data_IF_452820891224
#
_entry.id   IF_452820891224
#
_cell.length_a   1.000
_cell.length_b   1.000
_cell.length_c   1.000
_cell.angle_alpha   90.00
_cell.angle_beta   90.00
_cell.angle_gamma   90.00
#
_symmetry.space_group_name_H-M   'P 1'
#
loop_
_entity.id
_entity.type
_entity.pdbx_description
1 polymer ?
#
# COMPACT_ATOMS: atom_id res chain seq x y z
N UNK A 1 62.17 28.02 3.70
CA UNK A 1 61.13 27.98 4.21
C UNK A 1 59.96 27.42 3.69
N UNK A 2 59.54 26.32 4.21
CA UNK A 2 58.41 25.27 3.66
C UNK A 2 57.16 26.11 4.31
N UNK A 3 55.83 26.61 3.67
CA UNK A 3 54.87 26.43 4.23
C UNK A 3 53.70 25.32 3.70
N UNK A 4 54.20 24.77 5.11
CA UNK A 4 52.63 23.54 4.95
C UNK A 4 51.19 24.31 5.27
N UNK A 5 50.82 24.48 3.87
CA UNK A 5 49.39 24.48 4.03
C UNK A 5 48.09 23.14 4.29
N UNK A 6 47.68 23.74 5.49
CA UNK A 6 46.91 22.08 6.43
C UNK A 6 44.99 23.15 5.88
N UNK A 7 44.86 22.07 5.00
CA UNK A 7 43.60 22.21 4.55
C UNK A 7 42.76 21.62 5.40
N UNK A 8 42.29 22.40 6.49
CA UNK A 8 40.90 21.84 7.65
C UNK A 8 39.61 21.49 6.69
N UNK A 9 39.29 20.33 5.96
CA UNK A 9 37.89 20.31 6.03
C UNK A 9 37.19 19.91 7.30
N UNK A 10 36.33 21.37 7.10
CA UNK A 10 35.13 20.88 7.66
C UNK A 10 34.32 20.34 6.99
N UNK A 11 33.61 19.05 7.23
CA UNK A 11 32.69 18.25 7.39
C UNK A 11 31.59 18.93 7.54
N UNK A 12 30.95 19.59 6.99
CA UNK A 12 29.14 20.12 7.20
C UNK A 12 28.38 18.87 7.89
N UNK A 13 28.78 18.38 8.33
CA UNK A 13 27.74 17.04 8.62
C UNK A 13 25.60 17.78 8.34
N UNK A 14 25.39 17.63 7.04
CA UNK A 14 24.49 18.00 6.83
C UNK A 14 23.44 16.98 7.87
N UNK A 15 22.26 17.54 8.38
CA UNK A 15 21.54 16.75 9.02
C UNK A 15 21.12 16.06 8.60
N UNK A 16 20.97 14.39 8.84
CA UNK A 16 20.10 13.42 7.80
C UNK A 16 19.18 13.82 8.16
N UNK A 17 17.62 14.09 7.23
CA UNK A 17 16.70 14.00 7.15
C UNK A 17 15.89 13.11 8.05
N UNK A 18 15.17 14.05 8.70
CA UNK A 18 14.66 13.04 9.96
C UNK A 18 13.74 11.90 9.28
N UNK A 19 13.19 10.74 9.58
CA UNK A 19 12.82 9.68 9.33
C UNK A 19 10.81 10.05 9.06
N UNK A 20 10.98 10.46 8.05
CA UNK A 20 9.57 11.12 7.20
C UNK A 20 8.30 10.22 8.13
N UNK A 21 7.65 11.23 8.66
CA UNK A 21 6.26 10.28 8.75
C UNK A 21 5.53 9.91 8.10
N UNK A 22 4.57 8.27 7.93
CA UNK A 22 3.61 7.69 7.31
C UNK A 22 2.96 8.46 7.67
N UNK A 23 2.24 8.21 6.17
CA UNK A 23 0.37 8.69 6.12
C UNK A 23 -0.13 8.45 7.06
N UNK A 24 -0.74 8.59 7.79
CA UNK A 24 -2.15 8.53 8.80
C UNK A 24 -2.77 7.77 8.19
N UNK A 25 -3.07 6.71 8.91
CA UNK A 25 -4.51 5.58 8.90
C UNK A 25 -5.86 6.33 8.00
N UNK A 26 -6.24 7.15 9.02
CA UNK A 26 -7.43 8.28 8.46
C UNK A 26 -7.49 8.63 7.01
N UNK A 27 -6.39 8.95 6.52
CA UNK A 27 -6.09 9.33 5.02
C UNK A 27 -5.89 8.07 3.98
N UNK A 28 -5.46 7.05 4.45
CA UNK A 28 -4.97 6.17 3.74
C UNK A 28 -6.67 5.30 2.96
N UNK A 29 -6.62 4.91 2.38
CA UNK A 29 -7.76 4.45 0.90
C UNK A 29 -7.78 4.50 -0.55
N UNK A 30 -9.10 4.59 -0.75
CA UNK A 30 -8.92 5.00 -2.15
C UNK A 30 -9.39 6.36 -2.75
N UNK A 31 -9.49 6.87 -3.43
CA UNK A 31 -9.65 8.46 -3.30
C UNK A 31 -9.56 8.57 -5.23
N UNK A 32 -10.63 9.43 -5.65
CA UNK A 32 -10.69 9.48 -6.68
C UNK A 32 -11.09 11.06 -7.24
N UNK A 33 -11.17 11.36 -8.49
CA UNK A 33 -11.28 13.37 -8.52
C UNK A 33 -12.74 13.86 -8.37
N UNK A 34 -13.39 13.97 -8.13
CA UNK A 34 -15.10 14.79 -7.41
C UNK A 34 -15.90 14.20 -8.45
N UNK A 35 -15.12 14.63 -9.37
CA UNK A 35 -16.24 14.82 -10.80
C UNK A 35 -16.23 13.13 -11.25
N UNK A 36 -15.54 12.00 -10.78
CA UNK A 36 -15.15 10.62 -11.39
C UNK A 36 -15.86 9.66 -10.59
N UNK A 37 -16.18 8.82 -10.84
CA UNK A 37 -16.77 7.40 -10.22
C UNK A 37 -15.92 6.97 -9.77
N UNK A 38 -15.90 5.94 -8.22
CA UNK A 38 -14.97 4.92 -7.61
C UNK A 38 -14.81 3.59 -8.37
N UNK A 39 -15.85 3.70 -9.24
CA UNK A 39 -15.71 2.41 -10.23
C UNK A 39 -15.34 2.64 -11.81
N UNK A 40 -15.11 3.61 -11.95
CA UNK A 40 -14.16 3.98 -13.55
C UNK A 40 -13.00 3.71 -13.47
N UNK A 41 -13.01 3.05 -14.70
CA UNK A 41 -11.43 1.96 -15.14
C UNK A 41 -10.44 3.15 -15.04
N UNK A 42 -9.20 2.88 -14.55
CA UNK A 42 -8.71 4.44 -14.86
C UNK A 42 -8.25 4.99 -13.83
N UNK A 43 -9.17 5.86 -12.93
CA UNK A 43 -9.54 6.70 -12.29
C UNK A 43 -9.21 6.93 -11.07
N UNK A 44 -9.13 6.07 -10.09
CA UNK A 44 -9.01 5.87 -8.74
C UNK A 44 -7.66 5.77 -8.29
N UNK A 45 -7.12 6.66 -7.63
CA UNK A 45 -5.49 6.06 -7.01
C UNK A 45 -6.14 5.29 -5.54
N UNK A 46 -4.87 5.04 -4.85
CA UNK A 46 -4.62 4.26 -3.69
C UNK A 46 -4.12 4.47 -2.60
N UNK A 47 -4.00 5.45 -1.71
CA UNK A 47 -2.77 6.07 -0.34
C UNK A 47 -3.08 4.73 0.53
N UNK A 48 -1.67 4.50 0.81
CA UNK A 48 -1.18 3.67 1.49
C UNK A 48 -0.20 4.57 2.91
N UNK A 49 0.98 3.76 3.97
CA UNK A 49 1.49 4.73 4.34
C UNK A 49 2.86 5.60 4.12
N UNK A 50 3.01 4.98 2.93
CA UNK A 50 3.80 5.38 2.02
C UNK A 50 3.97 5.40 0.52
N UNK A 51 2.92 4.77 0.40
CA UNK A 51 3.20 4.89 -1.32
C UNK A 51 1.73 5.32 -2.18
N UNK A 52 2.02 5.86 -2.93
CA UNK A 52 0.51 6.28 -4.04
C UNK A 52 0.26 5.63 -5.22
N UNK A 53 -0.35 4.74 -5.18
CA UNK A 53 -0.56 3.87 -6.33
C UNK A 53 -2.04 4.03 -7.34
N UNK A 54 -1.19 4.69 -8.67
CA UNK A 54 -2.20 4.97 -9.84
C UNK A 54 -2.84 4.12 -10.41
N UNK A 55 -4.05 4.37 -11.19
CA UNK A 55 -4.64 3.06 -11.86
C UNK A 55 -3.82 2.75 -13.33
N UNK A 56 -3.13 3.24 -13.90
CA UNK A 56 -2.34 2.88 -14.76
C UNK A 56 -1.00 2.45 -14.17
N UNK A 57 -1.11 1.83 -13.11
CA UNK A 57 0.12 1.11 -12.11
C UNK A 57 1.14 1.90 -11.92
N UNK A 58 1.17 3.35 -12.20
CA UNK A 58 2.18 4.11 -11.61
C UNK A 58 2.14 3.79 -10.02
N UNK A 59 3.61 3.93 -9.28
CA UNK A 59 3.47 4.00 -7.99
C UNK A 59 4.53 4.83 -7.51
N UNK A 60 3.88 6.18 -6.44
CA UNK A 60 5.34 7.00 -6.05
C UNK A 60 5.06 7.02 -4.84
N UNK A 61 6.26 6.97 -4.09
CA UNK A 61 7.12 7.22 -2.87
C UNK A 61 6.50 8.22 -2.55
N UNK A 62 6.10 8.05 -1.08
CA UNK A 62 5.40 9.32 -0.36
C UNK A 62 5.71 9.40 1.23
N UNK A 63 5.61 10.81 1.45
CA UNK A 63 5.77 11.03 3.43
C UNK A 63 4.23 12.00 3.73
N UNK A 64 4.13 12.09 4.72
CA UNK A 64 3.11 13.14 5.34
C UNK A 64 3.88 13.98 5.81
N UNK A 65 3.44 15.39 6.14
CA UNK A 65 4.05 16.29 6.38
C UNK A 65 2.84 16.82 7.48
N UNK A 66 2.78 16.61 8.53
CA UNK A 66 1.62 17.08 9.50
C UNK A 66 1.80 18.71 9.58
N UNK A 67 2.54 19.13 9.32
CA UNK A 67 3.09 20.35 9.83
C UNK A 67 2.49 21.72 8.48
N UNK A 68 2.71 20.72 7.47
CA UNK A 68 2.02 21.64 6.14
C UNK A 68 0.84 21.67 6.02
N UNK A 69 -0.19 22.78 5.75
CA UNK A 69 -1.71 22.69 5.52
C UNK A 69 -1.98 22.80 7.16
N UNK A 70 -3.60 22.52 7.07
CA UNK A 70 -4.03 22.60 8.46
C UNK A 70 -4.27 20.89 9.10
N UNK A 71 -4.42 19.89 8.37
CA UNK A 71 -4.87 18.80 8.60
C UNK A 71 -3.50 17.56 7.80
N UNK A 72 -2.36 19.07 7.47
CA UNK A 72 -1.06 18.02 7.09
C UNK A 72 -1.93 17.53 5.44
N UNK A 73 0.01 17.29 4.66
CA UNK A 73 -0.10 17.54 3.34
C UNK A 73 0.54 15.74 3.15
N UNK A 74 0.39 15.07 1.95
CA UNK A 74 1.15 14.27 2.04
C UNK A 74 2.13 14.58 0.80
N UNK A 75 3.54 14.36 0.54
CA UNK A 75 4.45 14.87 -0.49
C UNK A 75 5.19 13.82 -1.22
N UNK A 76 5.65 14.27 -2.32
CA UNK A 76 6.29 13.11 -3.15
C UNK A 76 7.53 12.84 -2.44
N UNK A 77 8.43 12.13 -2.42
CA UNK A 77 9.81 11.50 -1.92
C UNK A 77 10.80 12.04 -3.18
N UNK A 78 10.33 11.82 -4.29
CA UNK A 78 10.68 12.47 -5.44
C UNK A 78 11.71 14.43 -5.43
N UNK A 79 12.82 14.28 -5.65
CA UNK A 79 13.82 15.55 -5.50
C UNK A 79 13.09 16.90 -6.77
N UNK A 80 12.85 17.51 -6.13
CA UNK A 80 12.33 18.48 -7.10
C UNK A 80 10.80 18.72 -7.70
N UNK A 81 9.99 17.48 -6.81
CA UNK A 81 8.71 17.33 -7.35
C UNK A 81 8.00 18.02 -6.19
N UNK A 82 6.88 19.23 -6.42
CA UNK A 82 6.18 20.00 -5.69
C UNK A 82 5.47 20.04 -5.59
N UNK A 83 4.97 18.99 -6.59
CA UNK A 83 2.98 18.33 -6.12
C UNK A 83 2.74 17.85 -4.91
N UNK A 84 1.75 18.13 -4.27
CA UNK A 84 1.50 17.40 -2.69
C UNK A 84 -0.04 17.35 -2.96
N UNK A 85 -0.70 16.21 -1.67
CA UNK A 85 -2.19 16.15 -1.81
C UNK A 85 -2.50 16.63 -0.22
N UNK A 86 -3.21 18.25 0.02
CA UNK A 86 -3.24 18.27 1.10
C UNK A 86 -4.67 17.64 1.35
N UNK A 87 -5.17 17.09 2.95
CA UNK A 87 -6.14 16.45 3.61
C UNK A 87 -6.60 18.10 4.07
N UNK A 88 -8.50 17.17 3.85
CA UNK A 88 -8.78 18.48 5.14
C UNK A 88 -10.18 17.57 5.35
N UNK A 89 -9.47 17.53 6.55
CA UNK A 89 -10.48 16.63 7.61
C UNK A 89 -11.98 17.03 7.92
N UNK A 90 -12.32 18.24 7.64
CA UNK A 90 -13.73 18.39 7.88
C UNK A 90 -15.13 17.72 7.10
N UNK A 91 -13.87 17.69 5.60
CA UNK A 91 -14.85 16.76 4.83
C UNK A 91 -14.27 15.81 4.02
N UNK A 92 -13.37 15.26 4.41
CA UNK A 92 -13.01 13.71 4.08
C UNK A 92 -12.65 13.97 2.57
N UNK A 93 -11.06 14.95 2.45
CA UNK A 93 -11.71 15.38 1.00
C UNK A 93 -9.72 15.84 1.19
N UNK A 94 -9.14 15.24 0.04
CA UNK A 94 -8.31 15.31 -0.39
C UNK A 94 -8.48 16.44 -1.25
N UNK A 95 -6.98 17.37 -1.43
CA UNK A 95 -6.98 18.25 -2.53
C UNK A 95 -5.66 18.28 -3.25
N UNK A 96 -5.98 17.73 -4.46
CA UNK A 96 -4.52 17.86 -5.66
C UNK A 96 -3.84 18.96 -6.09
N UNK A 97 -2.83 19.43 -5.21
CA UNK A 97 -1.80 20.45 -5.85
C UNK A 97 -1.01 20.17 -6.84
N UNK A 98 -1.05 20.46 -8.34
CA UNK A 98 -0.02 20.21 -9.09
C UNK A 98 1.09 20.86 -9.20
N UNK A 99 0.86 22.02 -9.12
CA UNK A 99 2.07 23.29 -9.10
C UNK A 99 2.62 23.54 -7.35
N UNK A 100 2.09 22.58 -6.39
CA UNK A 100 2.16 22.86 -5.74
C UNK A 100 1.04 23.47 -4.49
N UNK A 101 1.33 23.35 -2.64
CA UNK A 101 0.24 23.95 -1.90
C UNK A 101 0.46 25.79 -2.38
N UNK A 102 -1.12 25.56 -2.22
CA UNK A 102 -1.20 27.46 -2.54
C UNK A 102 -1.03 27.72 -3.65
N UNK A 103 -0.74 27.15 -4.62
CA UNK A 103 0.20 27.64 -6.03
C UNK A 103 -0.92 26.87 -6.62
N UNK A 104 -1.65 27.66 -7.38
CA UNK A 104 -2.14 27.51 -9.18
C UNK A 104 -3.64 26.63 -8.96
N UNK A 105 -3.41 25.72 -8.98
CA UNK A 105 -5.13 25.09 -9.16
C UNK A 105 -5.02 24.05 -8.34
N UNK A 106 -6.47 23.84 -7.82
CA UNK A 106 -7.12 22.85 -6.74
C UNK A 106 -7.85 21.99 -7.05
N UNK A 107 -7.36 20.69 -6.94
CA UNK A 107 -8.65 19.64 -7.79
C UNK A 107 -9.06 18.80 -6.42
N UNK A 108 -10.26 18.90 -6.25
CA UNK A 108 -10.45 18.21 -5.19
C UNK A 108 -10.68 16.68 -5.37
N UNK A 109 -10.85 16.14 -4.87
CA UNK A 109 -10.43 14.42 -4.57
C UNK A 109 -11.43 13.62 -3.40
N UNK A 110 -12.19 13.04 -3.96
CA UNK A 110 -13.55 12.20 -2.65
C UNK A 110 -12.97 10.78 -2.51
N UNK A 111 -13.05 10.63 -1.22
CA UNK A 111 -12.72 9.39 -1.03
C UNK A 111 -14.01 8.22 -1.25
N UNK A 112 -13.30 7.19 -2.00
CA UNK A 112 -14.06 6.30 -2.59
C UNK A 112 -14.58 5.04 -1.13
N UNK A 113 -15.80 4.63 -0.88
CA UNK A 113 -16.49 3.87 0.01
C UNK A 113 -15.50 2.41 -0.35
N UNK A 114 -15.21 2.34 0.93
CA UNK A 114 -14.24 0.92 1.65
C UNK A 114 -15.93 -0.10 0.94
N UNK A 115 -15.12 -1.45 0.09
CA UNK A 115 -16.10 -2.10 0.32
C UNK A 115 -17.14 -2.51 1.48
N UNK A 116 -18.09 -2.57 1.17
CA UNK A 116 -19.40 -2.73 2.57
C UNK A 116 -19.10 -4.55 3.36
N UNK A 117 -18.87 -4.19 4.26
CA UNK A 117 -19.21 -5.94 5.09
C UNK A 117 -18.22 -5.39 6.17
N UNK A 118 -18.61 -6.33 7.46
CA UNK A 118 -17.69 -6.44 8.85
C UNK A 118 -16.60 -6.88 8.21
N UNK A 119 -15.00 -6.33 8.54
CA UNK A 119 -13.76 -6.66 8.38
C UNK A 119 -13.51 -8.23 9.60
N UNK A 120 -13.59 -8.71 8.55
CA UNK A 120 -13.05 -10.50 9.39
C UNK A 120 -11.80 -11.04 9.52
N UNK A 121 -11.27 -11.58 10.58
CA UNK A 121 -9.83 -12.51 10.74
C UNK A 121 -9.92 -13.44 9.69
N UNK A 122 -8.43 -13.56 9.10
CA UNK A 122 -8.73 -14.50 8.08
C UNK A 122 -6.86 -15.01 8.00
N UNK A 123 -6.55 -16.09 8.57
CA UNK A 123 -5.03 -16.36 8.72
C UNK A 123 -5.08 -17.56 7.87
N UNK A 124 -3.52 -17.71 7.11
CA UNK A 124 -3.62 -18.87 6.25
C UNK A 124 -2.13 -18.75 5.46
N UNK A 125 -1.95 -19.75 4.50
CA UNK A 125 -1.18 -19.57 3.36
C UNK A 125 -1.15 -18.37 2.36
N UNK A 126 -0.43 -17.70 2.35
CA UNK A 126 -0.28 -16.37 1.37
C UNK A 126 0.44 -17.06 -0.02
N UNK A 127 -0.31 -17.63 -1.03
CA UNK A 127 0.37 -17.77 -2.02
C UNK A 127 0.31 -16.97 -3.02
N UNK A 128 1.68 -17.06 -3.75
CA UNK A 128 1.75 -16.28 -5.40
C UNK A 128 2.55 -17.40 -6.06
N UNK A 129 1.90 -18.29 -6.56
CA UNK A 129 2.44 -19.11 -7.86
C UNK A 129 2.74 -19.48 -9.00
N UNK A 130 1.99 -17.59 -9.23
CA UNK A 130 2.43 -17.32 -10.79
C UNK A 130 2.15 -15.73 -10.70
N UNK A 131 2.69 -15.35 -12.06
CA UNK A 131 2.81 -14.10 -12.33
C UNK A 131 0.96 -13.20 -12.10
N UNK A 132 0.81 -12.47 -11.10
CA UNK A 132 -0.60 -12.00 -10.97
C UNK A 132 -1.54 -12.54 -10.52
N UNK A 133 -0.97 -13.88 -10.14
CA UNK A 133 -2.12 -14.64 -8.71
C UNK A 133 -1.74 -14.64 -7.59
N UNK A 134 -2.55 -14.17 -6.86
CA UNK A 134 -2.13 -13.83 -5.12
C UNK A 134 -3.59 -14.55 -4.27
N UNK A 135 -3.16 -15.31 -3.77
CA UNK A 135 -4.42 -16.09 -2.58
C UNK A 135 -3.54 -16.12 -1.34
N UNK A 136 -5.41 -15.91 -0.61
CA UNK A 136 -5.17 -16.21 0.60
C UNK A 136 -6.02 -17.46 1.12
N UNK A 137 -4.93 -18.39 1.44
CA UNK A 137 -6.14 -20.17 1.64
C UNK A 137 -5.75 -20.14 2.84
N UNK A 138 -7.15 -20.42 3.98
CA UNK A 138 -7.50 -20.82 4.92
C UNK A 138 -8.34 -21.96 4.90
N UNK A 139 -8.25 -22.15 6.52
CA UNK A 139 -9.42 -23.47 6.43
C UNK A 139 -10.67 -23.78 5.86
N UNK A 140 -11.08 -22.31 5.30
CA UNK A 140 -12.34 -22.32 4.73
C UNK A 140 -12.38 -22.00 3.67
N UNK A 141 -11.66 -21.83 2.78
CA UNK A 141 -11.30 -21.73 1.54
C UNK A 141 -9.47 -21.07 0.72
N UNK A 142 -9.59 -21.21 -0.69
CA UNK A 142 -8.96 -20.11 -0.81
C UNK A 142 -9.44 -18.80 -1.86
N UNK A 143 -9.17 -17.72 -0.71
CA UNK A 143 -9.31 -16.39 -1.37
C UNK A 143 -8.68 -15.66 -2.30
N UNK A 144 -9.29 -15.32 -3.34
CA UNK A 144 -8.18 -14.02 -4.53
C UNK A 144 -8.39 -13.17 -4.18
N UNK A 145 -6.83 -12.38 -3.88
CA UNK A 145 -6.57 -11.21 -3.85
C UNK A 145 -5.81 -10.86 -4.98
N UNK A 146 -5.69 -11.32 -6.25
CA UNK A 146 -5.04 -10.91 -7.56
C UNK A 146 -5.09 -12.22 -8.69
N UNK A 147 -5.62 -11.62 -9.73
CA UNK A 147 -5.45 -12.92 -10.69
C UNK A 147 -4.71 -12.16 -11.79
N UNK A 148 -3.97 -12.97 -12.73
CA UNK A 148 -3.47 -12.89 -13.69
C UNK A 148 -4.68 -12.24 -15.19
N UNK A 149 -4.46 -10.88 -15.48
CA UNK A 149 -5.39 -10.10 -16.50
C UNK A 149 -6.51 -9.70 -16.01
N UNK A 150 -6.13 -9.74 -14.21
CA UNK A 150 -7.49 -9.11 -13.15
C UNK A 150 -7.60 -7.19 -14.08
N UNK A 151 -8.02 -6.64 -14.56
CA UNK A 151 -8.71 -5.56 -15.02
C UNK A 151 -9.25 -4.65 -13.32
N UNK A 152 -9.94 -5.75 -12.28
CA UNK A 152 -10.80 -5.13 -11.59
C UNK A 152 -9.68 -3.87 -10.31
N UNK A 153 -10.69 -2.84 -10.28
CA UNK A 153 -9.58 -2.26 -9.45
C UNK A 153 -9.61 -2.17 -7.93
N UNK A 154 -10.30 -3.29 -7.80
CA UNK A 154 -10.42 -3.73 -6.15
C UNK A 154 -9.14 -4.49 -6.26
N UNK A 155 -8.33 -4.92 -7.05
CA UNK A 155 -6.87 -5.78 -7.14
C UNK A 155 -5.66 -4.76 -6.07
N UNK A 156 -6.17 -3.73 -7.00
CA UNK A 156 -4.57 -2.69 -7.11
C UNK A 156 -4.91 -2.38 -5.28
N UNK A 157 -5.82 -1.93 -4.33
CA UNK A 157 -5.62 -1.50 -3.52
C UNK A 157 -5.82 -2.76 -2.33
N UNK A 158 -6.34 -4.21 -3.11
CA UNK A 158 -6.20 -5.37 -1.94
C UNK A 158 -4.72 -5.46 -2.16
N UNK A 159 -3.91 -5.38 -3.06
CA UNK A 159 -2.12 -5.75 -3.22
C UNK A 159 -1.81 -4.97 -2.29
N UNK A 160 -1.70 -3.85 -2.25
CA UNK A 160 -0.92 -2.85 -1.92
C UNK A 160 -0.59 -2.87 -0.52
N UNK A 161 -1.99 -3.51 0.34
CA UNK A 161 -1.85 -4.26 1.62
C UNK A 161 -1.70 -5.82 2.20
N UNK A 162 -1.04 -6.16 0.85
CA UNK A 162 -0.61 -7.66 0.91
C UNK A 162 0.78 -7.72 1.89
N UNK A 163 1.27 -8.27 2.55
CA UNK A 163 2.33 -8.37 3.08
C UNK A 163 3.94 -8.57 2.53
N UNK A 164 5.20 -8.21 2.37
CA UNK A 164 5.98 -8.71 1.87
C UNK A 164 6.47 -10.10 2.28
N UNK A 165 7.32 -10.62 1.95
CA UNK A 165 7.95 -11.79 2.18
C UNK A 165 9.56 -11.89 2.68
N UNK A 166 9.88 -12.09 3.94
CA UNK A 166 11.53 -12.23 3.80
C UNK A 166 11.45 -13.64 3.18
N UNK A 167 13.38 -13.38 3.11
CA UNK A 167 13.72 -14.66 2.29
C UNK A 167 13.50 -15.62 3.38
N UNK A 168 13.47 -16.09 4.41
CA UNK A 168 13.33 -16.56 5.49
C UNK A 168 12.14 -17.69 5.93
N UNK A 169 10.79 -16.78 5.72
CA UNK A 169 9.58 -17.35 5.76
C UNK A 169 8.82 -17.26 4.55
N UNK A 170 9.74 -17.58 3.76
CA UNK A 170 8.93 -17.67 2.36
C UNK A 170 9.23 -19.15 1.88
N UNK A 171 8.99 -20.03 1.31
CA UNK A 171 9.05 -21.54 0.42
C UNK A 171 8.76 -21.42 -1.44
N UNK A 172 10.19 -20.76 -1.24
CA UNK A 172 10.08 -20.41 -3.16
C UNK A 172 10.07 -21.45 -4.07
N UNK A 173 8.91 -21.31 -4.47
CA UNK A 173 8.32 -22.88 -5.64
C UNK A 173 9.33 -22.18 -6.85
N UNK A 174 10.39 -20.81 -7.02
CA UNK A 174 10.53 -20.58 -8.71
C UNK A 174 11.55 -19.25 -8.17
N UNK A 175 11.91 -18.98 -8.90
CA UNK A 175 12.27 -16.93 -8.85
C UNK A 175 11.76 -15.94 -8.07
N UNK A 176 10.20 -16.29 -7.98
CA UNK A 176 9.65 -15.17 -7.47
C UNK A 176 8.37 -15.62 -6.52
N UNK A 177 8.05 -16.52 -7.09
CA UNK A 177 7.03 -17.78 -6.54
C UNK A 177 7.25 -18.70 -5.45
N UNK A 178 6.05 -18.63 -4.63
CA UNK A 178 6.04 -19.20 -3.64
C UNK A 178 4.55 -19.50 -2.42
N UNK A 179 4.85 -19.42 -1.16
CA UNK A 179 4.16 -19.18 -0.54
C UNK A 179 4.48 -19.33 1.16
N UNK A 180 4.19 -18.47 2.06
CA UNK A 180 4.32 -18.02 3.51
C UNK A 180 3.11 -18.10 4.17
N UNK A 181 3.05 -17.87 5.13
CA UNK A 181 2.16 -17.44 6.21
C UNK A 181 1.79 -16.40 6.63
N UNK A 182 0.10 -16.06 6.19
CA UNK A 182 -0.20 -14.52 7.10
C UNK A 182 -1.52 -14.29 7.13
N UNK A 183 -1.71 -13.32 8.10
CA UNK A 183 -2.76 -13.09 8.90
C UNK A 183 -3.19 -11.42 8.19
N UNK A 184 -4.71 -11.87 8.20
CA UNK A 184 -4.71 -10.46 7.36
C UNK A 184 -6.32 -9.90 8.30
N UNK A 185 -7.13 -8.82 8.44
CA UNK A 185 -8.04 -8.80 8.37
C UNK A 185 -8.81 -8.16 7.25
N UNK A 186 -9.87 -9.02 6.62
CA UNK A 186 -10.26 -8.20 5.27
C UNK A 186 -11.99 -8.23 5.41
N UNK A 187 -12.16 -7.54 4.22
CA UNK A 187 -13.90 -7.70 4.04
C UNK A 187 -13.54 -8.76 2.62
N UNK A 188 -14.40 -9.44 2.52
CA UNK A 188 -14.64 -10.85 1.06
C UNK A 188 -15.86 -10.59 0.48
N UNK A 189 -16.27 -11.41 -0.21
CA UNK A 189 -16.84 -11.25 -1.12
C UNK A 189 -17.59 -13.43 -1.12
N UNK A 190 -17.76 -13.71 -0.86
CA UNK A 190 -18.35 -15.10 0.13
C UNK A 190 -18.83 -16.00 -1.34
N UNK A 191 -19.56 -14.99 -2.16
CA UNK A 191 -19.97 -15.40 -3.27
C UNK A 191 -19.20 -15.69 -4.41
N UNK A 192 -17.71 -15.06 -4.64
CA UNK A 192 -16.87 -15.04 -5.83
C UNK A 192 -15.23 -15.64 -4.91
N UNK A 193 -15.44 -15.57 -4.24
CA UNK A 193 -14.23 -16.03 -2.83
C UNK A 193 -13.45 -15.42 -2.86
N UNK A 194 -13.24 -13.99 -2.85
CA UNK A 194 -12.47 -12.55 -3.19
C UNK A 194 -12.13 -11.99 -2.16
N UNK A 195 -11.05 -11.17 -1.41
CA UNK A 195 -11.05 -10.23 -1.22
C UNK A 195 -11.34 -9.05 -1.69
N UNK A 196 -11.97 -8.20 -0.84
CA UNK A 196 -12.03 -6.82 -1.46
C UNK A 196 -11.71 -5.90 -0.95
N UNK A 197 -11.28 -6.09 0.15
CA UNK A 197 -10.51 -5.02 1.19
C UNK A 197 -9.47 -5.82 2.42
N UNK A 198 -8.70 -4.83 2.61
CA UNK A 198 -7.65 -5.67 3.55
C UNK A 198 -7.62 -4.44 4.72
N UNK A 199 -7.80 -4.66 5.55
CA UNK A 199 -7.74 -3.59 6.65
C UNK A 199 -6.39 -3.68 7.25
N UNK A 200 -5.82 -4.62 8.35
CA UNK A 200 -4.15 -4.88 8.71
C UNK A 200 -4.14 -6.44 8.25
N UNK A 201 -3.27 -6.15 7.82
CA UNK A 201 -1.74 -7.33 7.54
C UNK A 201 -0.80 -7.90 8.39
N UNK A 202 -0.82 -9.03 8.49
CA UNK A 202 0.85 -9.18 9.51
C UNK A 202 1.49 -10.42 8.66
N UNK A 203 2.41 -10.42 7.89
CA UNK A 203 3.02 -12.01 7.79
C UNK A 203 3.27 -12.67 9.63
N UNK A 204 3.67 -14.21 9.39
CA UNK A 204 3.68 -14.75 10.15
C UNK A 204 5.03 -15.84 10.18
N UNK A 205 5.30 -16.23 11.48
CA UNK A 205 6.36 -17.19 10.66
C UNK A 205 5.43 -18.55 10.13
N UNK A 206 6.30 -19.36 9.54
CA UNK A 206 6.02 -20.13 8.46
C UNK A 206 5.32 -21.47 9.29
N UNK A 207 6.48 -22.10 10.18
CA UNK A 207 6.17 -23.03 11.39
C UNK A 207 4.74 -22.87 11.69
N UNK A 208 4.22 -21.78 11.80
CA UNK A 208 2.49 -21.03 12.35
C UNK A 208 1.67 -21.64 11.13
N UNK A 209 1.42 -21.78 10.18
CA UNK A 209 1.21 -22.42 9.13
C UNK A 209 1.13 -23.85 8.95
N UNK A 210 2.66 -24.25 9.15
CA UNK A 210 2.66 -25.69 9.15
C UNK A 210 2.53 -26.47 10.14
N UNK A 211 2.11 -25.69 11.53
CA UNK A 211 1.63 -26.77 12.31
C UNK A 211 0.24 -26.47 12.86
N UNK A 212 -0.68 -25.76 11.71
CA UNK A 212 -2.16 -25.43 12.00
C UNK A 212 -2.80 -26.54 10.69
N UNK A 213 -3.05 -28.06 11.77
CA UNK A 213 -3.75 -29.07 10.74
C UNK A 213 -5.43 -28.70 10.22
N UNK A 214 -5.71 -27.27 10.27
CA UNK A 214 -6.94 -27.42 10.22
C UNK A 214 -7.04 -26.26 8.51
N UNK A 215 -5.82 -25.82 8.26
CA UNK A 215 -5.33 -25.58 7.02
C UNK A 215 -5.11 -26.57 6.04
N UNK A 216 -5.57 -26.55 4.46
CA UNK A 216 -5.03 -27.42 3.31
C UNK A 216 -3.81 -27.93 3.45
N UNK A 217 -3.28 -28.86 2.70
CA UNK A 217 -1.81 -29.34 2.66
C UNK A 217 -1.34 -28.20 1.43
N UNK A 218 -0.29 -28.21 1.37
CA UNK A 218 0.39 -27.45 0.05
C UNK A 218 0.19 -27.65 -1.07
N UNK A 219 -0.29 -29.21 -1.40
CA UNK A 219 -0.46 -30.08 -2.38
C UNK A 219 -1.64 -30.04 -2.51
N UNK A 220 -2.60 -29.20 -2.39
CA UNK A 220 -4.11 -29.47 -2.84
C UNK A 220 -4.20 -28.07 -3.49
N UNK A 221 -3.49 -27.02 -3.59
CA UNK A 221 -4.01 -25.98 -4.28
C UNK A 221 -2.40 -25.86 -5.79
#
# INVERSE_FOLDING_TARGET
MRLLAVFLLLALSMPAYAASDDVPEAIQGKWVGKNLSCNAIGAPMVISATTLVYADGRIDDVFFSPEDGADGTIHFLQEGEVTNYEYVADSDMLIFHPEGFGMGTALPMVRCPEPAGPFERRCGWLAHPAPGNWWLIDRDRTWTLSAHGDDNPVVTAVMDRVPGFDTDEFISTGRYYGHGCACMTVVTDPAEGRVLAIGTSKRLPLATCQADKALPALDDW
#
